data_IF_168550838446
#
_entry.id   IF_168550838446
#
_cell.length_a   1.000
_cell.length_b   1.000
_cell.length_c   1.000
_cell.angle_alpha   90.00
_cell.angle_beta   90.00
_cell.angle_gamma   90.00
#
_symmetry.space_group_name_H-M   'P 1'
#
loop_
_entity.id
_entity.type
_entity.pdbx_description
1 polymer ?
#
# COMPACT_ATOMS: atom_id res chain seq x y z
N UNK A 1 -35.56 -12.38 -5.41
CA UNK A 1 -35.01 -11.73 -4.54
C UNK A 1 -33.39 -11.46 -4.59
N UNK A 2 -32.93 -10.55 -5.30
CA UNK A 2 -31.61 -10.11 -5.60
C UNK A 2 -30.38 -9.33 -4.21
N UNK A 3 -29.99 -10.87 -3.11
CA UNK A 3 -29.32 -10.56 -2.17
C UNK A 3 -27.94 -9.31 -2.67
N UNK A 4 -28.39 -8.51 -1.70
CA UNK A 4 -27.51 -7.20 -1.61
C UNK A 4 -26.16 -7.48 -1.29
N UNK A 5 -25.08 -7.35 -2.37
CA UNK A 5 -24.07 -7.40 -1.67
C UNK A 5 -22.89 -6.48 -0.74
N UNK A 6 -23.54 -6.10 -0.20
CA UNK A 6 -23.03 -5.22 0.86
C UNK A 6 -22.20 -6.31 1.45
N UNK A 7 -20.87 -6.23 2.13
CA UNK A 7 -19.87 -6.71 3.08
C UNK A 7 -19.57 -8.16 2.68
N UNK A 8 -18.64 -8.42 1.25
CA UNK A 8 -17.01 -8.59 1.33
C UNK A 8 -16.50 -7.60 1.16
N UNK A 9 -15.57 -6.84 2.18
CA UNK A 9 -14.12 -6.16 2.31
C UNK A 9 -13.39 -7.11 1.63
N UNK A 10 -13.44 -6.45 0.32
CA UNK A 10 -12.07 -7.14 -0.29
C UNK A 10 -10.70 -6.73 0.53
N UNK A 11 -10.20 -7.55 1.02
CA UNK A 11 -8.68 -7.39 1.85
C UNK A 11 -8.03 -7.35 0.47
N UNK A 12 -7.76 -6.10 0.08
CA UNK A 12 -6.65 -5.51 -1.12
C UNK A 12 -5.64 -5.63 -0.47
N UNK A 13 -4.63 -6.00 -0.95
CA UNK A 13 -2.99 -6.24 -0.49
C UNK A 13 -2.36 -6.10 -1.65
N UNK A 14 -1.71 -4.93 -1.23
CA UNK A 14 -0.72 -4.08 -1.98
C UNK A 14 0.78 -4.88 -1.66
N UNK A 15 1.66 -5.03 -2.57
CA UNK A 15 3.14 -5.42 -2.25
C UNK A 15 4.13 -4.23 -2.78
N UNK A 16 4.77 -3.41 -2.55
CA UNK A 16 5.74 -2.33 -3.04
C UNK A 16 6.93 -2.82 -2.47
N UNK A 17 8.01 -3.12 -3.76
CA UNK A 17 9.49 -2.46 -3.21
C UNK A 17 9.62 -1.10 -2.67
N UNK A 18 10.85 -1.28 -1.94
CA UNK A 18 11.44 0.25 -1.29
C UNK A 18 12.43 0.40 -1.13
N UNK A 19 13.30 1.11 -2.21
CA UNK A 19 14.52 1.76 -1.73
C UNK A 19 14.96 2.71 -0.40
N UNK A 20 13.56 3.47 -0.11
CA UNK A 20 13.57 4.76 0.90
C UNK A 20 13.31 4.16 1.90
N UNK A 21 13.45 4.91 2.77
CA UNK A 21 13.11 4.22 4.22
C UNK A 21 11.64 4.15 4.83
N UNK A 22 11.36 2.99 5.20
CA UNK A 22 10.21 2.14 6.05
C UNK A 22 9.23 3.48 6.12
N UNK A 23 9.66 4.22 7.35
CA UNK A 23 8.96 5.38 7.84
C UNK A 23 8.77 6.82 6.72
N UNK A 24 9.26 7.00 5.63
CA UNK A 24 9.13 7.77 4.57
C UNK A 24 7.92 7.17 3.55
N UNK A 25 8.17 5.87 3.96
CA UNK A 25 7.00 4.90 2.63
C UNK A 25 5.79 5.08 3.45
N UNK A 26 5.99 4.65 4.97
CA UNK A 26 4.14 4.98 5.49
C UNK A 26 3.55 6.45 5.55
N UNK A 27 4.47 7.38 5.63
CA UNK A 27 3.93 8.71 5.49
C UNK A 27 3.30 8.86 4.13
N UNK A 28 4.21 8.60 3.42
CA UNK A 28 3.44 8.96 1.72
C UNK A 28 2.31 8.18 1.66
N UNK A 29 1.97 6.69 2.06
CA UNK A 29 0.99 6.12 2.23
C UNK A 29 -0.13 6.91 3.06
N UNK A 30 0.29 7.24 4.06
CA UNK A 30 -0.99 7.59 4.82
C UNK A 30 -1.79 9.07 4.00
N UNK A 31 -0.63 9.83 3.49
CA UNK A 31 -1.12 11.66 2.92
C UNK A 31 -1.82 11.37 2.08
N UNK A 32 -1.20 10.13 1.02
CA UNK A 32 -1.82 9.52 -0.16
C UNK A 32 -3.70 9.28 0.07
N UNK A 33 -3.62 8.29 1.19
CA UNK A 33 -5.19 7.70 1.59
C UNK A 33 -5.68 9.06 2.02
N UNK A 34 -5.69 10.05 2.95
CA UNK A 34 -6.10 11.40 3.67
C UNK A 34 -6.41 12.31 2.30
N UNK A 35 -5.43 12.34 1.26
CA UNK A 35 -5.77 13.45 0.28
C UNK A 35 -7.43 12.87 -0.84
N UNK A 36 -7.34 11.66 -0.37
CA UNK A 36 -8.14 10.84 -1.97
C UNK A 36 -7.88 11.09 -3.11
N UNK A 37 -6.34 11.67 -3.23
CA UNK A 37 -5.79 11.45 -4.71
C UNK A 37 -6.01 10.35 -5.39
N UNK A 38 -6.47 10.32 -6.67
CA UNK A 38 -6.70 8.81 -7.45
C UNK A 38 -5.16 8.32 -8.27
N UNK A 39 -4.37 9.65 -8.19
CA UNK A 39 -2.83 9.23 -8.47
C UNK A 39 -2.55 8.46 -7.36
N UNK A 40 -2.65 8.19 -5.90
CA UNK A 40 -2.07 7.10 -5.33
C UNK A 40 -3.15 5.89 -4.75
N UNK A 41 -2.26 5.10 -4.86
CA UNK A 41 -3.14 3.24 -4.63
C UNK A 41 -4.07 3.45 -3.66
N UNK A 42 -3.84 4.33 -2.32
CA UNK A 42 -4.79 4.27 -1.55
C UNK A 42 -5.86 5.33 -1.61
N UNK A 43 -5.68 5.98 -2.08
CA UNK A 43 -6.69 7.25 -2.12
C UNK A 43 -7.52 6.78 -3.48
N UNK A 44 -7.22 6.59 -4.73
CA UNK A 44 -8.02 5.44 -5.38
C UNK A 44 -8.94 4.44 -4.83
N UNK A 45 -8.13 3.68 -3.98
CA UNK A 45 -8.66 2.81 -3.94
C UNK A 45 -10.24 3.42 -2.99
N UNK A 46 -9.76 4.18 -2.04
CA UNK A 46 -10.71 5.09 -1.08
C UNK A 46 -12.32 5.37 -2.05
N UNK A 47 -11.74 6.03 -2.83
CA UNK A 47 -12.37 6.75 -3.72
C UNK A 47 -13.67 5.59 -4.70
N UNK A 48 -12.87 4.62 -5.31
CA UNK A 48 -13.71 3.66 -5.96
C UNK A 48 -14.31 2.55 -5.01
N UNK A 49 -13.96 2.23 -4.24
CA UNK A 49 -14.50 1.09 -3.14
C UNK A 49 -15.24 1.62 -1.75
N UNK A 50 -14.57 2.64 -0.99
CA UNK A 50 -15.26 3.35 -0.22
C UNK A 50 -16.02 4.27 -0.10
N UNK A 51 -16.16 4.84 -1.97
CA UNK A 51 -17.14 5.80 -1.69
C UNK A 51 -16.84 7.24 -1.43
N UNK A 52 -15.28 7.37 -1.00
CA UNK A 52 -14.51 8.45 -0.64
C UNK A 52 -14.93 8.34 1.20
N UNK A 53 -15.25 7.09 1.74
CA UNK A 53 -15.09 6.67 3.20
C UNK A 53 -13.98 6.75 3.67
N UNK A 54 -13.53 7.01 4.56
CA UNK A 54 -12.17 6.29 5.12
C UNK A 54 -12.42 5.24 5.65
N UNK A 55 -11.30 4.48 5.77
CA UNK A 55 -10.78 3.20 6.10
C UNK A 55 -9.60 2.69 6.60
N UNK A 56 -9.80 1.62 7.37
CA UNK A 56 -8.57 1.05 8.14
C UNK A 56 -7.19 0.21 7.01
N UNK A 57 -6.75 0.66 7.41
CA UNK A 57 -5.28 0.08 6.57
C UNK A 57 -4.07 -0.81 7.71
N UNK A 58 -3.54 -1.95 7.44
CA UNK A 58 -3.06 -2.55 7.88
C UNK A 58 -1.24 -2.94 7.36
N UNK A 59 -0.06 -2.46 7.50
CA UNK A 59 1.16 -2.87 6.76
C UNK A 59 1.56 -3.71 7.26
N UNK A 60 2.13 -4.69 6.74
CA UNK A 60 3.34 -5.55 7.32
C UNK A 60 4.11 -5.80 6.42
N UNK A 61 5.86 -5.72 7.05
CA UNK A 61 6.90 -5.81 6.49
C UNK A 61 6.96 -7.53 5.66
N UNK A 62 6.88 -7.59 4.54
CA UNK A 62 7.15 -8.94 4.13
C UNK A 62 8.42 -9.82 3.78
N UNK A 63 9.55 -8.64 3.64
CA UNK A 63 10.68 -8.83 3.66
C UNK A 63 11.90 -7.88 4.15
N UNK A 64 12.46 -7.62 4.49
CA UNK A 64 13.12 -6.62 4.82
C UNK A 64 14.57 -7.18 4.58
N UNK A 65 15.44 -6.51 2.86
CA UNK A 65 17.29 -6.16 3.03
C UNK A 65 17.80 -5.69 3.85
N UNK A 66 18.38 -5.62 4.76
CA UNK A 66 19.30 -4.44 5.55
C UNK A 66 20.58 -4.27 4.21
N UNK A 67 20.94 -5.09 3.18
CA UNK A 67 21.98 -4.90 2.41
C UNK A 67 21.92 -5.11 1.31
N UNK A 68 21.43 -4.18 0.32
CA UNK A 68 21.34 -3.21 -0.61
C UNK A 68 22.67 -3.57 -1.31
N UNK A 69 23.79 -3.10 -0.46
CA UNK A 69 25.41 -3.08 -0.75
C UNK A 69 25.79 -4.14 -1.38
N UNK A 70 25.54 -5.39 -0.65
CA UNK A 70 26.47 -6.74 -0.41
C UNK A 70 25.67 -7.32 -2.01
N UNK A 71 24.92 -7.78 -2.28
CA UNK A 71 24.06 -7.91 -3.45
C UNK A 71 24.51 -7.49 -4.68
N UNK A 72 24.68 -5.83 -4.65
CA UNK A 72 25.38 -5.44 -6.00
C UNK A 72 26.70 -5.81 -6.01
N UNK A 73 27.70 -6.07 -4.95
CA UNK A 73 28.82 -6.72 -4.93
C UNK A 73 29.04 -8.00 -5.68
N UNK A 74 28.02 -8.90 -5.58
CA UNK A 74 28.10 -10.50 -5.85
C UNK A 74 27.67 -10.45 -7.19
N UNK A 75 26.90 -9.93 -7.78
CA UNK A 75 26.44 -9.51 -9.26
C UNK A 75 27.32 -9.09 -10.39
N UNK A 76 28.75 -8.85 -9.44
CA UNK A 76 29.68 -8.09 -10.46
C UNK A 76 30.72 -8.66 -10.33
N UNK A 77 30.43 -9.95 -10.12
CA UNK A 77 31.56 -10.75 -10.37
C UNK A 77 31.63 -12.60 -11.03
#
# INVERSE_FOLDING_TARGET
>A
MYSSPHSLHLIEYTVEETARSLCIRIKEHLEGKLSSRSSTPLGAHRTRVHNGVDFEVETAIIAFESEISARKTLEGF
#
